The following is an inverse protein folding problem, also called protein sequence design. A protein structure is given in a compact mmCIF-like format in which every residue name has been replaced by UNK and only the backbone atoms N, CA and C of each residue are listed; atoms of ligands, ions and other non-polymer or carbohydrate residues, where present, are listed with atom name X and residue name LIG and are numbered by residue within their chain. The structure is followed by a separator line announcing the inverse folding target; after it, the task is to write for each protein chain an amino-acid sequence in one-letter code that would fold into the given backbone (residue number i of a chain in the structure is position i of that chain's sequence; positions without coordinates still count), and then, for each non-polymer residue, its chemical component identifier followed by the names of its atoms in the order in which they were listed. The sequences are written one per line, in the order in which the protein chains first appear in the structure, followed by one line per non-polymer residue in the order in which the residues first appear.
data_IF_909549997513
#
_entry.id   IF_909549997513
#
_cell.length_a   1.000
_cell.length_b   1.000
_cell.length_c   1.000
_cell.angle_alpha   90.00
_cell.angle_beta   90.00
_cell.angle_gamma   90.00
#
_symmetry.space_group_name_H-M   'P 1'
#
loop_
_entity.id
_entity.type
_entity.pdbx_description
1 polymer ?
#
# COMPACT_ATOMS: atom_id res chain seq x y z
N UNK A 1 -3.59 -8.57 -10.80
CA UNK A 1 -3.80 -6.66 -11.38
C UNK A 1 -2.56 -6.15 -11.09
N UNK A 2 -2.65 -5.17 -12.17
CA UNK A 2 -0.87 -4.31 -12.35
C UNK A 2 -1.43 -3.52 -11.42
N UNK A 3 -0.46 -2.93 -10.45
CA UNK A 3 -0.08 -2.16 -9.41
C UNK A 3 0.75 -1.16 -9.37
N UNK A 4 1.14 -0.17 -9.85
CA UNK A 4 2.40 0.48 -9.20
C UNK A 4 2.47 0.83 -7.71
N UNK A 5 3.90 0.67 -7.27
CA UNK A 5 4.04 0.40 -6.03
C UNK A 5 5.30 1.01 -5.76
N UNK A 6 5.52 2.64 -4.97
CA UNK A 6 6.50 3.62 -4.79
C UNK A 6 7.02 3.65 -6.52
N UNK A 7 6.86 3.56 -7.80
CA UNK A 7 7.26 3.84 -8.51
C UNK A 7 7.86 2.39 -9.69
N UNK A 8 7.42 1.39 -8.72
CA UNK A 8 8.00 -0.22 -9.24
C UNK A 8 6.12 -0.88 -10.08
N UNK A 9 6.13 -1.15 -11.06
CA UNK A 9 5.53 -1.93 -11.33
C UNK A 9 4.93 -3.74 -11.08
N UNK A 10 4.08 -3.67 -10.44
CA UNK A 10 3.74 -5.12 -9.43
C UNK A 10 2.63 -5.65 -10.21
N UNK A 11 2.45 -7.22 -10.13
CA UNK A 11 1.23 -7.94 -10.49
C UNK A 11 1.27 -8.68 -9.93
N UNK A 12 -0.03 -8.18 -8.63
CA UNK A 12 -0.27 -8.80 -7.31
C UNK A 12 -1.66 -8.71 -7.84
N UNK A 13 -2.24 -9.95 -7.07
CA UNK A 13 -3.83 -10.36 -6.44
C UNK A 13 -3.62 -9.76 -5.16
N UNK A 14 -4.49 -8.18 -4.76
CA UNK A 14 -4.96 -8.26 -3.14
C UNK A 14 -6.49 -7.33 -3.75
N UNK A 15 -7.25 -7.83 -2.86
CA UNK A 15 -8.32 -6.73 -2.77
C UNK A 15 -8.61 -5.62 -2.72
N UNK A 16 -7.62 -5.63 -1.18
CA UNK A 16 -7.50 -4.18 -0.58
C UNK A 16 -6.12 -3.93 -0.33
N UNK A 17 -6.22 -2.83 -0.06
CA UNK A 17 -4.65 -2.00 0.85
C UNK A 17 -3.52 -2.82 1.69
N UNK A 18 -4.98 -3.05 2.72
CA UNK A 18 -3.68 -4.24 3.78
C UNK A 18 -3.74 -5.40 3.17
N UNK A 19 -4.38 -6.09 2.48
CA UNK A 19 -3.85 -7.58 1.60
C UNK A 19 -2.38 -7.05 0.79
N UNK A 20 -2.68 -5.77 0.30
CA UNK A 20 -1.71 -5.96 -0.26
C UNK A 20 -0.39 -5.61 0.52
N UNK A 21 -0.15 -4.73 1.76
CA UNK A 21 0.93 -5.11 2.34
C UNK A 21 1.47 -6.42 3.11
N UNK A 22 0.41 -6.91 3.33
CA UNK A 22 0.49 -8.22 3.88
C UNK A 22 1.29 -9.44 2.72
N UNK A 23 1.32 -8.85 1.90
CA UNK A 23 2.02 -9.46 0.53
C UNK A 23 3.40 -9.18 0.31
N UNK A 24 3.65 -7.60 0.38
CA UNK A 24 5.03 -6.83 0.25
C UNK A 24 5.82 -6.88 1.54
N UNK A 25 5.38 -7.71 2.84
CA UNK A 25 5.53 -8.04 3.50
C UNK A 25 6.04 -6.78 4.73
N UNK A 26 5.40 -5.94 4.68
CA UNK A 26 5.18 -4.30 5.24
C UNK A 26 4.15 -4.58 6.44
N UNK A 27 4.61 -4.14 7.26
CA UNK A 27 4.15 -4.55 9.04
C UNK A 27 4.29 -3.24 9.78
N UNK A 28 3.57 -3.04 10.61
CA UNK A 28 3.00 -1.56 11.53
C UNK A 28 1.67 -0.80 11.01
N UNK A 29 1.77 -0.13 12.11
CA UNK A 29 0.53 0.74 11.87
C UNK A 29 1.34 2.48 11.65
N UNK A 30 2.44 2.42 12.09
CA UNK A 30 3.24 3.33 11.49
C UNK A 30 3.97 3.80 10.12
N UNK A 31 3.59 2.95 9.40
CA UNK A 31 3.31 3.05 8.01
C UNK A 31 2.34 4.12 7.68
N UNK A 32 2.72 5.13 6.71
CA UNK A 32 2.18 5.99 5.76
C UNK A 32 1.68 5.31 4.50
N UNK A 33 0.39 5.39 4.36
CA UNK A 33 0.23 5.18 2.64
C UNK A 33 -0.69 6.48 2.59
N UNK A 34 -0.77 5.71 0.82
CA UNK A 34 -1.73 6.49 -0.22
C UNK A 34 -1.56 5.91 -1.47
N UNK A 35 -3.01 6.28 -1.91
CA UNK A 35 -3.27 5.73 -3.29
C UNK A 35 -4.25 6.91 -4.16
N UNK A 36 -3.17 6.69 -5.28
CA UNK A 36 -3.37 7.88 -6.45
C UNK A 36 -3.59 9.14 -5.79
N UNK A 37 -2.52 9.13 -4.62
CA UNK A 37 -2.17 10.64 -4.40
C UNK A 37 -3.06 10.95 -2.98
N UNK A 38 -3.68 10.05 -2.45
CA UNK A 38 -4.99 10.21 -1.47
C UNK A 38 -4.42 9.56 -0.08
N UNK A 39 -4.02 9.90 0.68
CA UNK A 39 -3.59 9.59 2.02
C UNK A 39 -4.64 8.53 1.99
N UNK A 40 -4.52 7.32 2.51
CA UNK A 40 -5.15 5.86 3.26
C UNK A 40 -4.55 6.14 4.48
N UNK A 41 -5.55 6.07 5.99
CA UNK A 41 -5.41 5.70 6.97
C UNK A 41 -4.93 4.61 7.85
N UNK A 42 -4.38 4.10 8.79
CA UNK A 42 -3.98 2.35 9.05
C UNK A 42 -5.72 2.11 9.06
N UNK A 43 -6.55 2.57 9.46
CA UNK A 43 -7.62 1.51 9.82
C UNK A 43 -8.70 1.95 8.85
N UNK A 44 -8.26 2.64 7.83
CA UNK A 44 -9.17 2.08 6.59
C UNK A 44 -8.53 1.14 5.39
N UNK A 45 -7.38 0.66 5.58
CA UNK A 45 -6.44 -0.03 4.98
C UNK A 45 -7.07 -1.23 4.85
N UNK A 46 -7.90 -1.71 5.76
CA UNK A 46 -8.54 -3.23 5.55
C UNK A 46 -9.79 -3.47 4.64
N UNK A 47 -10.60 -2.51 4.45
CA UNK A 47 -11.68 -1.64 3.34
C UNK A 47 -11.41 -1.44 2.60
N UNK A 48 -10.13 -0.58 2.43
CA UNK A 48 -9.65 0.59 1.16
C UNK A 48 -9.53 -0.88 0.01
N UNK A 49 -10.35 -0.66 -1.00
CA UNK A 49 -9.99 -1.67 -2.00
C UNK A 49 -9.50 -1.38 -3.45
N UNK A 50 -8.36 -2.15 -3.74
CA UNK A 50 -7.36 -1.68 -4.83
C UNK A 50 -8.55 -1.99 -6.39
N UNK A 51 -7.69 -1.00 -7.08
CA UNK A 51 -8.21 -1.30 -8.60
C UNK A 51 -7.23 -1.42 -9.72
N UNK A 52 -7.36 -2.37 -10.51
CA UNK A 52 -6.20 -2.33 -11.78
C UNK A 52 -5.52 -1.19 -11.92
N UNK A 53 -4.46 -0.64 -12.11
CA UNK A 53 -3.49 0.14 -12.38
C UNK A 53 -3.73 1.41 -11.33
N UNK A 54 -3.59 0.80 -10.54
CA UNK A 54 -3.69 1.91 -8.76
C UNK A 54 -2.09 2.37 -8.78
N UNK A 55 -2.05 3.29 -8.45
CA UNK A 55 -0.45 3.77 -7.71
C UNK A 55 -0.32 4.13 -6.57
N UNK A 56 0.28 2.95 -5.51
CA UNK A 56 0.57 2.85 -4.56
C UNK A 56 1.99 3.33 -3.63
N UNK A 57 1.56 4.29 -2.87
CA UNK A 57 2.99 4.85 -1.78
C UNK A 57 2.87 4.66 -0.63
N UNK A 58 4.00 3.57 -0.52
CA UNK A 58 4.44 3.34 1.14
C UNK A 58 5.47 3.71 1.62
N UNK A 59 5.62 4.71 2.33
CA UNK A 59 6.75 5.71 3.47
C UNK A 59 6.28 5.06 4.92
N UNK A 60 7.57 4.08 4.82
CA UNK A 60 8.16 3.80 6.36
C UNK A 60 9.07 4.91 7.13
N UNK A 61 8.77 5.20 8.52
CA UNK A 61 9.70 5.86 9.03
C UNK A 61 11.39 4.93 9.08
N UNK A 62 12.44 5.81 9.10
CA UNK A 62 13.75 5.37 8.85
C UNK A 62 13.94 4.66 10.10
N UNK A 63 14.37 3.47 10.43
CA UNK A 63 14.98 2.70 11.29
C UNK A 63 16.51 3.05 11.66
N UNK A 64 16.29 3.52 12.97
CA UNK A 64 17.84 3.99 13.74
C UNK A 64 18.10 5.05 13.88
N UNK A 65 16.90 5.61 12.50
CA UNK A 65 16.90 6.94 13.00
C UNK A 65 17.92 6.97 13.42
#
# INVERSE_FOLDING_TARGET
MKLRVNGEAHEIDAATLAELLAVLDYEGNWLATAVNSDVVHATERARFQLNDGDRIEILAPMQGG
#
